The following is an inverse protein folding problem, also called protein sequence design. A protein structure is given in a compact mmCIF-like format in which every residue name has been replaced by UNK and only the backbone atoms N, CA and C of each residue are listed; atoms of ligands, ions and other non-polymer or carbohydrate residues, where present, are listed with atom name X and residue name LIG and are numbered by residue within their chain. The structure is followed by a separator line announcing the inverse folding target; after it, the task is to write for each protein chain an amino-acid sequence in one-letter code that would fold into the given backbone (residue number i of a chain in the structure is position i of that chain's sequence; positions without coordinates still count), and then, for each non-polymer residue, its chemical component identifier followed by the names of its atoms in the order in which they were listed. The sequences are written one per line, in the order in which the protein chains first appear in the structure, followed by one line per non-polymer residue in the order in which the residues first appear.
data_IF_752708476436
#
_entry.id   IF_752708476436
#
_cell.length_a   1.000
_cell.length_b   1.000
_cell.length_c   1.000
_cell.angle_alpha   90.00
_cell.angle_beta   90.00
_cell.angle_gamma   90.00
#
_symmetry.space_group_name_H-M   'P 1'
#
loop_
_entity.id
_entity.type
_entity.pdbx_description
1 polymer ?
#
# COMPACT_ATOMS: atom_id res chain seq x y z
N UNK A 1 14.36 -2.50 -13.34
CA UNK A 1 14.82 -1.12 -12.71
C UNK A 1 13.55 -0.30 -13.70
N UNK A 2 12.73 0.43 -13.36
CA UNK A 2 11.66 1.70 -14.07
C UNK A 2 12.11 2.08 -15.76
N UNK A 3 12.92 1.75 -15.66
CA UNK A 3 13.64 2.03 -17.04
C UNK A 3 12.82 0.91 -17.99
N UNK A 4 12.17 0.21 -17.41
CA UNK A 4 11.13 -1.45 -18.38
C UNK A 4 9.81 -0.82 -18.77
N UNK A 5 9.40 0.73 -18.13
CA UNK A 5 7.82 1.01 -18.04
C UNK A 5 7.86 1.70 -19.72
N UNK A 6 6.59 1.41 -20.26
CA UNK A 6 6.31 2.36 -21.47
C UNK A 6 5.74 3.90 -20.78
N UNK A 7 5.75 5.12 -21.20
CA UNK A 7 5.00 6.19 -20.97
C UNK A 7 3.64 6.18 -20.11
N UNK A 8 2.97 5.05 -20.84
CA UNK A 8 1.33 4.61 -21.28
C UNK A 8 1.20 3.59 -19.82
N UNK A 9 1.93 2.49 -19.64
CA UNK A 9 1.88 2.05 -18.65
C UNK A 9 1.97 2.95 -16.97
N UNK A 10 3.39 3.69 -17.21
CA UNK A 10 2.99 4.66 -15.97
C UNK A 10 2.05 5.65 -15.62
N UNK A 11 1.25 6.37 -16.94
CA UNK A 11 0.80 7.02 -16.77
C UNK A 11 -0.41 6.18 -16.13
N UNK A 12 -1.13 4.97 -16.43
CA UNK A 12 -1.88 4.06 -15.95
C UNK A 12 -2.01 4.01 -14.94
N UNK A 13 -0.68 3.82 -14.20
CA UNK A 13 -0.83 3.42 -12.88
C UNK A 13 -1.28 4.93 -11.96
N UNK A 14 -0.18 5.89 -12.35
CA UNK A 14 -0.68 6.92 -11.53
C UNK A 14 -1.75 7.45 -11.58
N UNK A 15 -2.42 7.09 -12.65
CA UNK A 15 -4.52 7.39 -12.53
C UNK A 15 -5.02 6.50 -11.58
N UNK A 16 -4.69 5.09 -11.18
CA UNK A 16 -4.88 4.06 -10.51
C UNK A 16 -4.44 4.37 -9.43
N UNK A 17 -3.30 5.10 -8.86
CA UNK A 17 -2.79 5.24 -7.49
C UNK A 17 -3.51 6.61 -6.97
N UNK A 18 -4.03 7.49 -8.05
CA UNK A 18 -4.52 8.42 -7.88
C UNK A 18 -5.85 8.32 -7.50
N UNK A 19 -6.68 7.36 -8.04
CA UNK A 19 -8.15 7.39 -7.80
C UNK A 19 -8.52 6.50 -6.63
N UNK A 20 -7.40 5.63 -5.45
CA UNK A 20 -7.06 5.57 -4.29
C UNK A 20 -6.75 6.64 -3.31
N UNK A 21 -6.63 7.94 -3.73
CA UNK A 21 -6.07 8.96 -2.82
C UNK A 21 -5.02 9.36 -2.99
N UNK A 22 -4.17 8.81 -3.09
CA UNK A 22 -2.69 9.11 -3.21
C UNK A 22 -2.42 10.12 -3.32
N UNK A 23 -1.85 10.80 -3.02
CA UNK A 23 -1.06 12.53 -3.44
C UNK A 23 -0.15 12.53 -4.00
N UNK A 24 1.00 13.37 -5.11
CA UNK A 24 1.81 12.90 -5.76
C UNK A 24 3.03 12.46 -5.21
N UNK A 25 3.36 13.12 -4.10
CA UNK A 25 4.02 13.19 -2.98
C UNK A 25 4.50 11.46 -2.22
N UNK A 26 3.39 10.89 -1.98
CA UNK A 26 3.52 9.60 -1.81
C UNK A 26 3.36 8.55 -2.94
N UNK A 27 3.28 8.95 -4.66
CA UNK A 27 3.35 8.07 -5.38
C UNK A 27 4.75 8.22 -5.62
N UNK A 28 5.51 9.43 -5.50
CA UNK A 28 7.02 9.37 -5.28
C UNK A 28 7.91 8.65 -4.39
N UNK A 29 7.15 8.55 -3.45
CA UNK A 29 7.80 7.68 -1.98
C UNK A 29 7.94 6.71 -2.46
N UNK A 30 6.14 5.53 -2.74
CA UNK A 30 6.34 4.56 -3.06
C UNK A 30 7.17 4.23 -4.42
N UNK A 31 7.55 5.18 -5.67
CA UNK A 31 8.51 4.91 -6.49
C UNK A 31 10.02 4.42 -5.51
N UNK A 32 10.40 5.44 -4.99
CA UNK A 32 11.80 5.49 -4.40
C UNK A 32 11.55 4.31 -3.80
N UNK A 33 10.73 3.98 -2.77
CA UNK A 33 10.43 2.44 -1.93
C UNK A 33 10.49 1.35 -2.44
N UNK A 34 10.10 1.09 -4.17
CA UNK A 34 10.16 -0.05 -4.12
C UNK A 34 11.58 -0.69 -4.71
N UNK A 35 11.56 -2.03 -4.40
CA UNK A 35 12.97 -2.17 -4.67
C UNK A 35 12.59 -2.60 -6.25
N UNK A 36 13.73 -2.69 -7.08
CA UNK A 36 14.14 -2.11 -8.44
C UNK A 36 13.78 -3.33 -9.35
N UNK A 37 13.47 -4.53 -9.10
CA UNK A 37 13.36 -5.97 -9.34
C UNK A 37 11.67 -6.18 -9.69
N UNK A 38 10.63 -4.97 -9.20
CA UNK A 38 9.24 -5.20 -9.21
C UNK A 38 8.38 -4.81 -9.66
N UNK A 39 8.23 -5.12 -11.08
CA UNK A 39 7.01 -4.69 -11.68
C UNK A 39 6.07 -5.71 -11.32
N UNK A 40 6.47 -6.88 -11.03
CA UNK A 40 5.66 -8.03 -10.71
C UNK A 40 4.69 -7.48 -9.08
N UNK A 41 5.27 -6.73 -8.52
CA UNK A 41 3.88 -5.70 -7.87
C UNK A 41 3.50 -4.94 -7.94
N UNK A 42 3.42 -4.69 -8.53
CA UNK A 42 2.31 -3.15 -8.77
C UNK A 42 1.70 -3.77 -10.12
N UNK A 43 1.19 -4.97 -10.06
CA UNK A 43 -0.14 -5.17 -11.39
C UNK A 43 -1.53 -4.36 -10.50
N UNK A 44 -1.77 -4.01 -11.41
CA UNK A 44 -3.50 -3.32 -11.63
C UNK A 44 -4.54 -4.20 -10.22
N UNK A 45 -4.43 -5.66 -11.02
CA UNK A 45 -5.00 -6.59 -9.73
C UNK A 45 -5.00 -6.17 -8.23
N UNK A 46 -3.03 -6.60 -7.91
CA UNK A 46 -2.58 -6.71 -6.83
C UNK A 46 -2.85 -5.41 -6.09
N UNK A 47 -2.81 -4.22 -6.76
CA UNK A 47 -2.83 -2.63 -5.83
C UNK A 47 -4.36 -2.90 -6.26
N UNK A 48 -5.42 -2.85 -6.60
CA UNK A 48 -6.72 -3.40 -6.31
C UNK A 48 -7.42 -3.83 -5.14
N UNK A 49 -6.70 -5.50 -4.90
CA UNK A 49 -6.70 -5.83 -3.46
C UNK A 49 -6.11 -5.48 -2.49
N UNK A 50 -4.99 -4.62 -3.13
CA UNK A 50 -4.50 -4.08 -1.68
C UNK A 50 -5.38 -2.52 -0.85
N UNK A 51 -5.68 -1.92 -1.82
CA UNK A 51 -6.68 -0.84 -1.27
C UNK A 51 -8.14 -1.68 -0.75
N UNK A 52 -8.81 -2.42 -1.48
CA UNK A 52 -9.83 -3.38 -0.81
C UNK A 52 -9.65 -3.69 0.35
N UNK A 53 -8.30 -4.46 0.80
CA UNK A 53 -7.77 -4.96 1.94
C UNK A 53 -8.11 -4.02 2.95
N UNK A 54 -6.76 -3.15 2.62
CA UNK A 54 -6.83 -1.79 3.79
C UNK A 54 -8.28 -0.79 4.26
N UNK A 55 -9.25 -1.05 3.09
CA UNK A 55 -10.52 -0.47 3.42
C UNK A 55 -10.93 -1.27 3.98
N UNK A 56 -11.14 -2.25 3.79
CA UNK A 56 -12.03 -4.10 4.69
C UNK A 56 -10.94 -3.24 6.19
N UNK A 57 -10.27 -3.03 6.55
CA UNK A 57 -9.13 -3.25 7.79
C UNK A 57 -9.76 -1.90 8.67
N UNK A 58 -10.57 -0.86 7.85
CA UNK A 58 -11.14 0.78 8.05
C UNK A 58 -9.93 1.94 8.53
N UNK A 59 -8.89 1.40 8.25
CA UNK A 59 -8.02 2.33 7.63
C UNK A 59 -8.53 3.86 7.19
N UNK A 60 -8.10 5.15 7.25
CA UNK A 60 -8.81 6.38 6.73
C UNK A 60 -7.94 6.34 5.73
N UNK A 61 -7.93 7.22 4.70
CA UNK A 61 -6.96 7.38 2.96
C UNK A 61 -5.52 8.29 3.77
N UNK A 62 -5.47 8.99 4.59
CA UNK A 62 -4.04 9.15 4.85
C UNK A 62 -3.19 8.20 5.51
N UNK A 63 -3.85 7.57 6.35
CA UNK A 63 -3.38 6.41 6.63
C UNK A 63 -2.70 4.73 6.00
N UNK A 64 -3.94 4.78 4.71
CA UNK A 64 -3.32 3.99 3.51
C UNK A 64 -2.62 4.57 2.97
N UNK A 65 -2.55 5.75 2.70
CA UNK A 65 -1.42 6.85 1.18
C UNK A 65 -0.22 6.02 2.41
N UNK A 66 0.25 6.48 3.54
CA UNK A 66 1.43 6.73 4.45
C UNK A 66 1.79 4.92 4.17
N UNK A 67 1.21 3.85 4.52
CA UNK A 67 1.49 2.56 4.72
C UNK A 67 2.24 2.47 3.18
N UNK A 68 1.12 2.22 2.18
CA UNK A 68 1.79 2.21 1.45
C UNK A 68 3.17 2.31 0.30
N UNK A 69 3.06 3.93 0.80
CA UNK A 69 3.90 4.89 0.00
C UNK A 69 5.86 4.45 0.67
N UNK A 70 5.46 3.82 2.32
CA UNK A 70 6.17 3.65 2.78
C UNK A 70 7.11 1.93 2.59
N UNK A 71 6.16 0.88 2.99
CA UNK A 71 6.01 -0.77 2.31
C UNK A 71 5.52 -0.79 1.03
N UNK A 72 6.32 -0.58 0.24
CA UNK A 72 5.84 -1.42 -0.73
C UNK A 72 5.23 -2.78 -1.17
N UNK A 73 5.80 -3.76 -0.31
CA UNK A 73 5.49 -5.27 0.06
C UNK A 73 4.22 -5.04 0.62
N UNK A 74 3.39 -4.57 0.97
CA UNK A 74 2.18 -4.32 1.58
C UNK A 74 1.02 -4.46 0.29
N UNK A 75 1.68 -4.23 -0.99
CA UNK A 75 0.83 -4.87 -1.86
C UNK A 75 0.32 -6.12 -1.91
N UNK A 76 1.45 -6.66 -2.11
CA UNK A 76 1.19 -8.63 -2.15
C UNK A 76 0.37 -9.09 -0.28
N UNK A 77 0.28 -8.39 0.37
CA UNK A 77 0.39 -9.52 1.52
C UNK A 77 -1.95 -9.25 1.65
N UNK A 78 -2.02 -10.37 1.72
CA UNK A 78 -3.39 -10.57 1.80
C UNK A 78 -4.42 -10.22 3.07
N UNK A 79 -5.73 -10.05 2.87
CA UNK A 79 -6.34 -9.42 4.38
C UNK A 79 -6.18 -10.18 5.64
N UNK A 80 -5.85 -11.80 5.81
CA UNK A 80 -5.84 -12.46 6.56
C UNK A 80 -4.37 -11.63 7.41
N UNK A 81 -3.43 -12.23 6.83
CA UNK A 81 -2.42 -11.82 7.13
C UNK A 81 -2.08 -10.26 7.81
N UNK A 82 -2.80 -9.55 7.03
CA UNK A 82 -2.79 -7.82 7.55
C UNK A 82 -3.72 -7.77 8.71
N UNK A 83 -4.71 -8.69 9.27
CA UNK A 83 -5.72 -8.55 10.43
C UNK A 83 -4.89 -9.39 11.30
N UNK A 84 -4.36 -10.38 11.01
CA UNK A 84 -3.39 -11.07 12.33
C UNK A 84 -2.52 -10.05 12.67
N UNK A 85 -2.25 -9.54 11.91
CA UNK A 85 -0.44 -8.46 12.33
C UNK A 85 -1.42 -7.05 13.28
N UNK A 86 -2.70 -6.74 12.86
CA UNK A 86 -3.34 -5.42 13.18
C UNK A 86 -3.81 -6.00 14.65
N UNK A 87 -4.27 -7.27 14.85
CA UNK A 87 -4.87 -7.45 16.29
C UNK A 87 -3.73 -7.92 16.98
N UNK A 88 -2.72 -8.63 16.47
CA UNK A 88 -1.38 -8.09 17.67
C UNK A 88 -0.89 -6.94 17.69
N UNK A 89 -0.63 -5.86 16.79
CA UNK A 89 -0.60 -4.83 17.37
C UNK A 89 -1.48 -3.93 18.00
N UNK A 90 -2.64 -3.98 18.21
CA UNK A 90 -3.86 -3.65 18.67
C UNK A 90 -4.19 -4.38 20.21
N UNK A 91 -3.70 -5.44 20.01
CA UNK A 91 -3.76 -6.33 21.68
C UNK A 91 -2.63 -5.69 22.15
N UNK A 92 -1.47 -5.07 21.91
CA UNK A 92 0.10 -4.80 22.58
C UNK A 92 -0.65 -3.07 22.95
N UNK A 93 -1.19 -2.24 22.42
CA UNK A 93 -1.35 -1.02 22.32
C UNK A 93 -2.32 -0.81 23.49
N UNK A 94 -3.60 -1.61 23.21
CA UNK A 94 -4.65 -1.50 23.88
C UNK A 94 -4.41 -2.13 25.80
N UNK A 95 -3.65 -3.20 25.91
CA UNK A 95 -3.63 -3.29 27.29
C UNK A 95 -2.37 -2.85 27.85
N UNK A 96 -2.30 -1.80 27.42
CA UNK A 96 -1.10 -0.54 28.44
C UNK A 96 -2.31 0.22 29.65
N UNK A 97 -3.80 0.26 29.32
CA UNK A 97 -4.06 0.53 30.44
C UNK A 97 -4.74 0.46 31.32
N UNK A 98 -3.87 -1.07 32.21
CA UNK A 98 -4.32 -1.95 33.39
C UNK A 98 -2.90 -1.37 34.03
N UNK A 99 -3.02 -0.53 34.56
CA UNK A 99 -2.10 -0.20 35.82
C UNK A 99 -2.15 1.04 36.72
#
# INVERSE_FOLDING_TARGET
SFQTWSPREFYDLINILGSYGLQPIDVLRLLINLPSTDKIIITNENLKQCFENLLTLKFDTTTRSILISNDPNIIQYDLNYLRERLDVLLFYFTKREIY
#
